data_IF_487595939636
#
_entry.id   IF_487595939636
#
_cell.length_a   1.000
_cell.length_b   1.000
_cell.length_c   1.000
_cell.angle_alpha   90.00
_cell.angle_beta   90.00
_cell.angle_gamma   90.00
#
_symmetry.space_group_name_H-M   'P 1'
#
loop_
_entity.id
_entity.type
_entity.pdbx_description
1 polymer ?
#
# COMPACT_ATOMS: atom_id res chain seq x y z
N UNK A 1 -4.50 5.23 19.10
CA UNK A 1 -3.26 4.62 18.72
C UNK A 1 -2.71 5.87 18.22
N UNK A 2 -1.63 6.34 18.32
CA UNK A 2 -0.71 7.18 18.12
C UNK A 2 0.07 6.31 16.52
N UNK A 3 -0.22 7.50 15.60
CA UNK A 3 0.41 6.67 14.18
C UNK A 3 2.13 6.51 14.39
N UNK A 4 2.67 5.22 14.54
CA UNK A 4 4.31 5.15 14.58
C UNK A 4 4.94 5.63 13.21
N UNK A 5 4.60 6.74 12.90
CA UNK A 5 5.75 7.38 11.49
C UNK A 5 6.78 7.14 11.69
N UNK A 6 7.53 5.82 10.43
CA UNK A 6 8.09 5.10 10.42
C UNK A 6 9.28 5.85 9.98
N UNK A 7 10.44 6.18 10.35
CA UNK A 7 11.30 7.40 9.75
C UNK A 7 11.91 6.77 8.85
N UNK A 8 12.25 7.89 7.82
CA UNK A 8 13.13 7.57 6.67
C UNK A 8 14.21 6.61 6.77
N UNK A 9 15.00 7.14 8.00
CA UNK A 9 16.48 6.42 7.86
C UNK A 9 16.68 5.29 8.18
N UNK A 10 15.45 4.23 8.56
CA UNK A 10 15.30 2.83 9.10
C UNK A 10 14.75 1.74 8.30
N UNK A 11 14.57 2.18 6.57
CA UNK A 11 13.71 1.41 6.09
C UNK A 11 13.98 1.45 4.66
N UNK A 12 13.73 0.34 3.62
CA UNK A 12 14.37 0.56 2.14
C UNK A 12 13.25 -0.24 1.94
N UNK A 13 12.44 -0.04 0.63
CA UNK A 13 11.43 -0.36 0.22
C UNK A 13 11.81 -1.37 -1.36
N UNK A 14 11.65 -2.19 -1.43
CA UNK A 14 12.07 -3.34 -2.66
C UNK A 14 10.81 -3.92 -3.77
N UNK A 15 11.11 -4.64 -4.64
CA UNK A 15 10.15 -5.34 -5.11
C UNK A 15 8.98 -5.21 -6.25
N UNK A 16 8.72 -4.29 -6.20
CA UNK A 16 7.21 -4.10 -7.49
C UNK A 16 7.14 -4.53 -8.83
N UNK A 17 6.36 -5.07 -9.22
CA UNK A 17 6.21 -5.11 -10.64
C UNK A 17 7.36 -6.49 -11.27
N UNK A 18 8.03 -7.69 -10.50
CA UNK A 18 9.06 -8.24 -11.45
C UNK A 18 8.55 -9.16 -12.68
N UNK A 19 9.30 -8.77 -13.68
CA UNK A 19 9.42 -8.93 -15.03
C UNK A 19 10.02 -10.19 -15.20
N UNK A 20 9.17 -11.72 -15.28
CA UNK A 20 10.09 -13.06 -15.53
C UNK A 20 10.27 -13.51 -16.60
N UNK A 21 10.09 -12.80 -18.19
CA UNK A 21 10.51 -12.66 -19.05
C UNK A 21 11.68 -12.49 -19.34
N UNK A 22 12.10 -11.26 -18.53
CA UNK A 22 13.36 -10.51 -18.32
C UNK A 22 14.41 -11.13 -17.38
N UNK A 23 13.76 -11.90 -16.80
CA UNK A 23 14.60 -13.06 -15.57
C UNK A 23 15.23 -14.24 -16.69
N UNK A 24 14.27 -15.14 -17.44
CA UNK A 24 14.53 -15.83 -18.18
C UNK A 24 14.82 -15.87 -19.57
N UNK A 25 15.29 -14.63 -19.72
CA UNK A 25 16.32 -14.32 -20.71
C UNK A 25 17.94 -13.97 -20.27
N UNK A 26 17.69 -14.25 -18.81
CA UNK A 26 19.25 -14.11 -18.92
C UNK A 26 20.22 -15.49 -18.13
N UNK A 27 21.32 -15.78 -19.21
CA UNK A 27 21.67 -17.12 -18.91
C UNK A 27 22.05 -17.17 -17.53
N UNK A 28 22.82 -16.44 -17.14
CA UNK A 28 23.05 -16.39 -15.76
C UNK A 28 21.84 -17.00 -14.35
N UNK A 29 21.08 -16.05 -14.48
CA UNK A 29 19.59 -16.76 -14.09
C UNK A 29 19.29 -17.60 -13.95
N UNK A 30 18.62 -18.40 -15.21
CA UNK A 30 18.73 -19.65 -16.16
C UNK A 30 19.62 -20.33 -15.28
N UNK A 31 20.74 -20.51 -15.20
CA UNK A 31 22.10 -21.61 -15.01
C UNK A 31 21.96 -21.59 -13.59
N UNK A 32 22.16 -20.66 -12.80
CA UNK A 32 21.17 -20.48 -11.14
C UNK A 32 20.07 -21.46 -11.08
N UNK A 33 19.07 -21.29 -11.54
CA UNK A 33 17.83 -21.64 -11.59
C UNK A 33 18.31 -23.36 -11.71
N UNK A 34 18.72 -23.62 -13.06
CA UNK A 34 19.21 -24.73 -12.95
C UNK A 34 19.83 -26.11 -12.12
N UNK A 35 21.36 -25.50 -11.62
CA UNK A 35 22.21 -25.36 -10.57
C UNK A 35 20.84 -25.82 -9.23
N UNK A 36 20.33 -25.24 -9.15
CA UNK A 36 19.37 -25.76 -7.90
C UNK A 36 18.20 -26.23 -8.11
N UNK A 37 17.67 -26.51 -9.17
CA UNK A 37 16.40 -27.38 -9.51
C UNK A 37 15.55 -26.74 -9.33
N UNK A 38 15.43 -25.02 -9.46
CA UNK A 38 14.17 -24.72 -9.72
C UNK A 38 13.82 -24.65 -11.40
N UNK A 39 12.64 -25.25 -11.24
CA UNK A 39 11.67 -24.79 -12.60
C UNK A 39 11.70 -23.60 -13.29
N UNK A 40 11.73 -23.48 -14.59
CA UNK A 40 11.67 -22.35 -15.31
C UNK A 40 10.15 -21.84 -15.88
N UNK A 41 9.37 -22.25 -14.99
CA UNK A 41 7.69 -21.90 -15.09
C UNK A 41 7.23 -20.39 -13.74
N UNK A 42 6.21 -20.39 -14.11
CA UNK A 42 5.83 -18.82 -13.19
C UNK A 42 6.28 -19.86 -11.63
N UNK A 43 5.90 -20.79 -11.29
CA UNK A 43 6.10 -21.51 -9.90
C UNK A 43 7.66 -21.08 -9.48
N UNK A 44 8.68 -21.41 -9.87
CA UNK A 44 9.97 -21.31 -9.64
C UNK A 44 10.44 -19.98 -9.74
N UNK A 45 9.74 -19.32 -10.97
CA UNK A 45 10.16 -17.65 -10.93
C UNK A 45 9.73 -17.17 -9.22
N UNK A 46 9.07 -17.15 -9.15
CA UNK A 46 8.78 -16.89 -7.91
C UNK A 46 8.83 -17.78 -6.55
N UNK A 47 9.41 -18.46 -6.61
CA UNK A 47 10.26 -19.75 -5.57
C UNK A 47 11.66 -18.70 -5.50
N UNK A 48 12.37 -18.26 -6.94
CA UNK A 48 13.32 -17.12 -7.17
C UNK A 48 12.84 -15.72 -6.73
N UNK A 49 12.60 -14.94 -6.72
CA UNK A 49 11.89 -13.79 -6.61
C UNK A 49 11.70 -14.06 -4.68
N UNK A 50 11.19 -15.12 -4.03
CA UNK A 50 10.97 -14.84 -2.85
C UNK A 50 12.55 -15.32 -2.17
N UNK A 51 13.40 -16.22 -2.97
CA UNK A 51 14.85 -16.35 -2.10
C UNK A 51 15.76 -14.83 -2.62
N UNK A 52 15.09 -14.40 -3.25
CA UNK A 52 15.84 -12.77 -3.30
C UNK A 52 15.53 -12.20 -2.17
N UNK A 53 14.13 -11.68 -1.95
CA UNK A 53 13.66 -11.54 -0.91
C UNK A 53 14.30 -11.54 0.28
N UNK A 54 14.58 -12.95 0.82
CA UNK A 54 14.41 -13.12 1.78
C UNK A 54 16.06 -13.62 2.06
N UNK A 55 16.70 -13.32 0.85
CA UNK A 55 18.17 -13.29 1.22
C UNK A 55 18.32 -11.32 1.88
N UNK A 56 17.83 -10.58 0.86
CA UNK A 56 18.40 -9.11 1.11
C UNK A 56 17.39 -8.27 2.85
N UNK A 57 16.06 -8.88 2.62
CA UNK A 57 15.47 -8.38 4.11
C UNK A 57 16.53 -9.00 5.00
N UNK A 58 17.13 -10.21 5.08
CA UNK A 58 18.43 -10.83 5.75
C UNK A 58 19.67 -9.91 5.55
N UNK A 59 19.61 -9.26 4.50
CA UNK A 59 20.98 -8.05 4.80
C UNK A 59 20.74 -6.87 5.36
N UNK A 60 19.67 -6.38 4.89
CA UNK A 60 19.04 -5.24 5.87
C UNK A 60 18.77 -5.41 7.35
N UNK A 61 18.59 -6.33 7.65
CA UNK A 61 18.29 -6.90 9.18
C UNK A 61 19.68 -6.83 9.93
N UNK A 62 20.64 -7.10 9.24
CA UNK A 62 22.04 -7.06 9.26
C UNK A 62 22.63 -5.76 10.05
N UNK A 63 22.13 -4.91 8.93
CA UNK A 63 22.27 -3.23 9.42
C UNK A 63 21.10 -3.24 10.29
N UNK A 64 20.75 -3.37 11.15
CA UNK A 64 20.21 -2.44 12.36
C UNK A 64 18.58 -1.68 11.63
N UNK A 65 18.25 -2.43 10.50
CA UNK A 65 17.27 -1.61 9.33
C UNK A 65 16.16 -2.49 9.29
N UNK A 66 15.27 -1.87 8.62
CA UNK A 66 14.26 -2.83 8.95
C UNK A 66 13.70 -3.00 7.06
N UNK A 67 13.26 -4.08 6.52
CA UNK A 67 13.06 -4.18 5.36
C UNK A 67 11.41 -4.00 5.12
N UNK A 68 11.13 -3.01 4.23
CA UNK A 68 9.93 -3.52 3.37
C UNK A 68 10.16 -3.38 2.24
N UNK A 69 8.48 -3.69 1.53
CA UNK A 69 8.68 -4.70 0.24
C UNK A 69 7.10 -4.23 -0.11
N UNK A 70 6.92 -3.81 -1.46
CA UNK A 70 5.94 -3.52 -1.92
C UNK A 70 5.10 -5.22 -1.88
N UNK A 71 3.48 -5.01 -1.93
CA UNK A 71 2.95 -6.36 -1.24
C UNK A 71 3.10 -7.27 -2.53
N UNK A 72 3.62 -7.01 -3.48
CA UNK A 72 4.16 -8.53 -4.68
C UNK A 72 5.16 -9.21 -3.82
N UNK A 73 5.54 -9.02 -3.06
CA UNK A 73 6.25 -10.02 -2.29
C UNK A 73 5.19 -11.10 -1.48
N UNK A 74 4.01 -10.42 -1.21
CA UNK A 74 3.64 -11.56 -0.67
C UNK A 74 2.26 -12.24 -1.48
N UNK A 75 2.49 -11.51 -3.03
CA UNK A 75 0.95 -11.54 -3.32
C UNK A 75 1.51 -11.58 -5.20
N UNK A 76 2.71 -11.88 -5.39
CA UNK A 76 3.72 -11.34 -7.14
C UNK A 76 2.50 -11.90 -8.09
N UNK A 77 2.68 -10.23 -8.33
CA UNK A 77 2.14 -10.63 -9.85
C UNK A 77 3.15 -10.70 -11.06
N UNK A 78 2.69 -12.07 -11.90
CA UNK A 78 3.02 -12.49 -12.92
C UNK A 78 3.15 -11.76 -14.18
N UNK A 79 3.31 -11.44 -15.31
CA UNK A 79 2.65 -11.01 -16.66
C UNK A 79 1.30 -11.19 -17.31
N UNK A 80 0.56 -12.62 -16.64
CA UNK A 80 -0.46 -12.93 -17.23
C UNK A 80 -1.74 -13.75 -16.54
N UNK A 81 -1.14 -13.85 -14.88
CA UNK A 81 -1.85 -14.99 -13.66
C UNK A 81 -2.85 -14.07 -13.44
N UNK A 82 -4.46 -14.46 -13.55
CA UNK A 82 -5.81 -14.53 -13.34
C UNK A 82 -5.93 -15.61 -12.40
N UNK A 83 -4.54 -16.35 -11.63
CA UNK A 83 -4.57 -17.62 -10.42
C UNK A 83 -3.59 -16.37 -9.24
N UNK A 84 -3.92 -16.48 -8.17
CA UNK A 84 -2.99 -15.65 -6.70
C UNK A 84 -2.56 -16.74 -6.99
N UNK A 85 -0.85 -16.66 -6.46
CA UNK A 85 0.27 -17.20 -5.87
C UNK A 85 0.58 -17.28 -4.24
N UNK A 86 0.42 -17.73 -3.74
CA UNK A 86 0.52 -17.32 -1.82
C UNK A 86 1.95 -16.77 -1.93
N UNK A 87 2.53 -15.70 -0.91
CA UNK A 87 3.26 -15.90 -0.48
C UNK A 87 4.32 -17.25 -1.20
N UNK A 88 5.63 -17.06 -0.93
CA UNK A 88 6.89 -17.78 -1.01
C UNK A 88 6.81 -18.38 0.80
N UNK A 89 6.54 -19.44 0.91
CA UNK A 89 6.88 -20.15 2.43
C UNK A 89 8.01 -19.79 3.49
N UNK A 90 8.89 -18.74 2.79
CA UNK A 90 9.99 -18.06 3.77
C UNK A 90 10.15 -16.56 3.67
N UNK A 91 8.99 -16.16 3.48
CA UNK A 91 9.22 -14.44 4.37
C UNK A 91 9.81 -14.15 5.64
N UNK A 92 10.63 -13.20 5.86
CA UNK A 92 11.19 -12.52 6.96
C UNK A 92 9.85 -12.25 8.02
N UNK A 93 9.81 -12.99 9.51
CA UNK A 93 8.73 -12.38 9.96
C UNK A 93 8.60 -10.67 10.40
N UNK A 94 9.75 -10.49 10.12
CA UNK A 94 10.60 -8.71 10.40
C UNK A 94 9.97 -8.05 9.25
N UNK A 95 9.86 -8.91 8.13
CA UNK A 95 9.52 -7.51 6.82
C UNK A 95 7.85 -6.79 7.32
N UNK A 96 8.50 -5.34 6.69
CA UNK A 96 6.92 -4.66 6.54
C UNK A 96 6.66 -4.66 4.43
N UNK A 97 4.99 -5.06 5.03
CA UNK A 97 4.84 -4.98 3.60
C UNK A 97 4.01 -3.99 3.08
N UNK A 98 4.17 -3.50 2.24
CA UNK A 98 3.65 -1.73 1.71
C UNK A 98 2.11 -2.67 0.93
N UNK A 99 1.10 -2.10 1.03
CA UNK A 99 -0.34 -2.11 0.39
C UNK A 99 -0.06 -1.03 -1.13
N UNK A 100 -0.93 -1.48 -1.81
CA UNK A 100 -0.74 -0.45 -3.10
C UNK A 100 -1.64 -0.35 -3.94
N UNK A 101 -2.20 -1.94 -4.14
CA UNK A 101 -2.67 -2.31 -4.79
C UNK A 101 -4.03 -3.30 -4.31
N UNK A 102 -5.78 -3.15 -4.64
CA UNK A 102 -6.15 -4.22 -4.55
C UNK A 102 -6.63 -4.82 -5.78
N UNK A 103 -6.33 -5.92 -6.26
CA UNK A 103 -6.54 -6.02 -7.72
C UNK A 103 -7.94 -7.07 -7.27
N UNK A 104 -8.68 -7.57 -8.11
CA UNK A 104 -9.78 -7.85 -8.00
C UNK A 104 -9.40 -9.57 -7.72
N UNK A 105 -9.00 -10.23 -9.29
CA UNK A 105 -8.09 -11.56 -9.35
C UNK A 105 -7.14 -11.82 -7.92
N UNK A 106 -6.90 -10.82 -7.20
CA UNK A 106 -6.33 -11.42 -5.87
C UNK A 106 -7.11 -10.94 -4.10
N UNK A 107 -7.17 -11.90 -3.50
CA UNK A 107 -7.74 -11.25 -1.75
C UNK A 107 -6.67 -11.14 -0.99
N UNK A 108 -4.94 -10.54 -1.84
CA UNK A 108 -4.01 -9.69 -1.08
C UNK A 108 -4.34 -8.59 -0.57
N UNK A 109 -5.31 -8.42 0.75
CA UNK A 109 -5.60 -7.18 1.16
C UNK A 109 -5.06 -6.81 2.57
N UNK A 110 -5.41 -5.68 3.31
CA UNK A 110 -4.70 -5.67 3.96
C UNK A 110 -4.82 -6.52 5.41
N UNK A 111 -6.85 -6.69 5.24
CA UNK A 111 -6.58 -8.28 6.59
C UNK A 111 -5.77 -9.45 6.20
N UNK A 112 -5.72 -10.00 4.93
CA UNK A 112 -4.85 -10.92 4.52
C UNK A 112 -3.34 -10.94 4.98
N UNK A 113 -2.95 -9.83 5.06
CA UNK A 113 -1.44 -9.17 5.03
C UNK A 113 -1.09 -9.44 6.36
N UNK A 114 -2.07 -8.40 7.39
CA UNK A 114 -1.93 -8.24 8.84
C UNK A 114 -2.18 -9.53 9.53
N UNK A 115 -2.98 -10.28 9.08
CA UNK A 115 -3.82 -11.73 9.21
C UNK A 115 -2.83 -13.26 9.03
N UNK A 116 -3.83 -14.26 9.18
CA UNK A 116 -3.68 -15.68 8.80
C UNK A 116 -4.61 -15.69 7.45
N UNK A 117 -5.09 -14.89 6.70
CA UNK A 117 -5.85 -15.25 5.58
C UNK A 117 -5.18 -16.28 4.89
N UNK A 118 -4.54 -16.75 4.54
CA UNK A 118 -4.15 -17.55 3.74
C UNK A 118 -4.00 -18.64 4.32
N UNK A 119 -4.24 -19.50 5.71
CA UNK A 119 -3.90 -20.14 6.44
C UNK A 119 -5.62 -21.30 5.97
N UNK A 120 -5.21 -22.57 5.59
CA UNK A 120 -6.38 -23.55 5.41
C UNK A 120 -7.34 -22.81 3.76
N UNK A 121 -6.01 -22.85 2.96
CA UNK A 121 -6.69 -22.70 1.68
C UNK A 121 -5.95 -24.07 0.79
N UNK A 122 -6.51 -24.73 0.17
CA UNK A 122 -5.90 -25.91 -0.81
C UNK A 122 -4.81 -25.41 -1.51
N UNK A 123 -4.43 -24.45 -2.05
CA UNK A 123 -3.30 -24.08 -3.04
C UNK A 123 -2.00 -23.12 -2.11
N UNK A 124 -1.84 -22.73 -0.31
CA UNK A 124 -1.30 -21.82 0.03
C UNK A 124 -0.42 -23.14 0.72
N UNK A 125 0.97 -22.25 0.19
CA UNK A 125 1.73 -23.09 1.22
C UNK A 125 2.38 -21.61 2.03
N UNK A 126 1.30 -21.24 2.42
CA UNK A 126 1.81 -19.98 3.83
C UNK A 126 2.58 -20.30 4.84
N UNK A 127 3.59 -19.67 4.89
CA UNK A 127 5.04 -20.40 6.37
C UNK A 127 4.39 -20.53 7.21
N UNK A 128 4.49 -21.71 7.60
CA UNK A 128 3.57 -22.27 9.46
C UNK A 128 4.21 -21.36 10.38
N UNK A 129 3.23 -20.58 11.26
CA UNK A 129 4.07 -19.94 12.53
C UNK A 129 4.04 -18.95 12.25
N UNK A 130 3.63 -18.15 11.12
CA UNK A 130 3.55 -16.39 10.82
C UNK A 130 1.80 -16.37 11.46
N UNK A 131 1.85 -14.96 12.34
CA UNK A 131 1.10 -14.50 12.83
C UNK A 131 0.27 -12.89 11.93
N UNK A 132 0.69 -12.75 10.58
CA UNK A 132 0.58 -11.73 9.63
C UNK A 132 1.69 -11.16 9.49
N UNK A 133 1.87 -10.14 8.61
CA UNK A 133 2.90 -8.69 8.86
C UNK A 133 2.71 -7.76 9.41
N UNK A 134 3.90 -7.04 9.85
CA UNK A 134 3.83 -5.72 9.76
C UNK A 134 3.10 -4.61 8.50
N UNK A 135 2.12 -3.28 8.32
CA UNK A 135 2.03 -3.32 7.54
C UNK A 135 2.02 -1.61 7.08
N UNK A 136 2.03 -1.33 6.13
CA UNK A 136 1.76 0.24 5.30
C UNK A 136 0.99 0.46 4.22
N UNK A 137 0.19 1.56 4.34
CA UNK A 137 -0.96 1.17 3.50
C UNK A 137 -0.60 2.71 2.27
N UNK A 138 -0.62 2.69 1.11
CA UNK A 138 -0.31 3.06 0.02
C UNK A 138 -1.30 3.60 -1.10
N UNK A 139 -2.60 2.31 -0.71
CA UNK A 139 -3.29 2.64 -1.35
C UNK A 139 -4.50 3.55 -1.86
N UNK A 140 -4.47 3.73 -2.62
CA UNK A 140 -6.02 5.27 -2.50
C UNK A 140 -4.95 6.45 -2.54
N UNK A 141 -3.82 6.76 -2.30
CA UNK A 141 -3.22 8.02 -2.02
C UNK A 141 -1.80 7.87 -3.37
N UNK A 142 -1.92 7.49 -4.51
CA UNK A 142 -0.85 7.51 -5.57
C UNK A 142 -1.16 9.67 -6.12
N UNK A 143 -0.35 10.17 -5.81
CA UNK A 143 -0.46 11.63 -5.89
C UNK A 143 -0.07 12.09 -7.43
N UNK A 144 1.03 10.69 -8.18
CA UNK A 144 1.13 11.27 -9.66
C UNK A 144 -0.09 10.59 -10.61
N UNK A 145 -1.05 10.40 -10.05
CA UNK A 145 -2.22 10.35 -10.80
C UNK A 145 -2.55 11.37 -11.50
N UNK A 146 -3.55 11.31 -12.80
CA UNK A 146 -3.76 12.44 -13.81
C UNK A 146 -5.09 12.76 -13.07
N UNK A 147 -5.23 12.51 -11.84
CA UNK A 147 -7.12 13.32 -11.50
C UNK A 147 -6.27 14.56 -11.35
N UNK A 148 -7.74 15.31 -10.84
CA UNK A 148 -7.31 17.03 -10.68
C UNK A 148 -6.48 17.66 -9.50
N UNK A 149 -5.04 18.61 -9.85
CA UNK A 149 -4.48 18.98 -8.39
C UNK A 149 -5.41 19.46 -7.71
N UNK A 150 -6.83 19.80 -7.76
CA UNK A 150 -7.35 20.11 -6.67
C UNK A 150 -8.49 19.06 -5.97
N UNK A 151 -8.48 17.65 -6.70
CA UNK A 151 -9.29 16.44 -6.15
C UNK A 151 -8.61 16.06 -4.82
N UNK A 152 -8.78 16.38 -3.88
CA UNK A 152 -8.24 16.11 -1.96
C UNK A 152 -9.16 15.28 -1.57
N UNK A 153 -10.71 15.50 -2.03
CA UNK A 153 -11.37 14.63 -0.90
C UNK A 153 -11.10 13.52 -1.37
N UNK A 154 -11.00 12.91 -2.63
CA UNK A 154 -11.04 11.62 -2.94
C UNK A 154 -9.80 11.10 -1.81
N UNK A 155 -8.34 11.43 -1.52
CA UNK A 155 -7.74 11.37 -0.65
C UNK A 155 -8.08 10.90 0.82
N UNK A 156 -9.00 12.58 0.74
CA UNK A 156 -9.35 12.26 2.35
C UNK A 156 -10.56 11.50 2.82
N UNK A 157 -11.19 11.00 1.78
CA UNK A 157 -12.33 9.91 2.27
C UNK A 157 -11.89 8.84 2.31
N UNK A 158 -10.50 8.42 2.02
CA UNK A 158 -10.01 6.93 2.45
C UNK A 158 -9.44 6.95 3.85
N UNK A 159 -9.80 5.53 4.25
CA UNK A 159 -9.33 5.13 5.19
C UNK A 159 -8.29 4.04 5.57
N UNK A 160 -7.12 4.20 6.24
CA UNK A 160 -5.81 2.91 6.18
C UNK A 160 -6.16 2.26 6.72
N UNK A 161 -7.72 1.74 7.49
CA UNK A 161 -7.49 0.17 8.33
C UNK A 161 -8.62 -0.62 7.76
N UNK A 162 -10.02 0.23 6.62
CA UNK A 162 -10.48 -0.30 5.99
C UNK A 162 -10.67 0.38 4.63
N UNK A 163 -11.34 -0.50 3.59
CA UNK A 163 -11.67 -0.26 1.83
C UNK A 163 -12.77 0.49 2.25
N UNK A 164 -13.58 0.24 3.31
CA UNK A 164 -14.71 1.17 3.49
C UNK A 164 -14.99 2.49 3.52
N UNK A 165 -15.64 3.48 2.33
CA UNK A 165 -16.20 4.75 2.70
C UNK A 165 -17.74 4.75 3.34
N UNK A 166 -17.32 5.07 5.05
CA UNK A 166 -18.33 5.89 5.92
C UNK A 166 -18.74 7.16 5.95
N UNK A 167 -19.88 7.27 6.31
CA UNK A 167 -20.79 8.53 6.79
C UNK A 167 -20.57 8.30 8.07
N UNK A 168 -20.25 9.22 8.82
CA UNK A 168 -20.31 9.00 10.11
C UNK A 168 -21.44 10.87 10.72
N UNK A 169 -22.35 10.27 11.65
CA UNK A 169 -22.92 11.15 12.07
C UNK A 169 -22.39 12.29 12.94
N UNK A 170 -22.98 13.44 13.98
CA UNK A 170 -22.40 14.49 13.91
C UNK A 170 -21.61 14.02 15.81
N UNK A 171 -22.04 12.75 16.19
CA UNK A 171 -21.21 12.21 17.36
C UNK A 171 -20.30 11.41 16.88
N UNK A 172 -20.04 11.29 15.80
CA UNK A 172 -19.13 10.39 15.22
C UNK A 172 -19.31 8.68 15.26
N UNK A 173 -20.64 8.76 15.44
CA UNK A 173 -21.24 6.94 15.44
C UNK A 173 -20.72 6.80 13.47
N UNK A 174 -21.38 5.64 13.43
CA UNK A 174 -21.04 5.41 11.72
C UNK A 174 -22.86 4.96 10.96
N UNK A 175 -22.85 5.96 10.14
CA UNK A 175 -24.59 6.83 9.98
C UNK A 175 -24.90 5.16 8.56
N UNK A 176 -24.39 5.20 7.79
CA UNK A 176 -24.04 4.23 6.85
C UNK A 176 -22.88 4.02 6.07
N UNK A 177 -21.96 2.83 5.51
CA UNK A 177 -20.68 2.54 5.07
C UNK A 177 -21.08 1.90 3.67
N UNK A 178 -20.11 1.83 3.17
CA UNK A 178 -20.38 1.05 1.63
C UNK A 178 -18.62 0.88 1.03
N UNK A 179 -18.54 -0.37 0.60
CA UNK A 179 -17.32 -0.86 -0.18
C UNK A 179 -16.84 -0.39 -1.00
N UNK A 180 -15.41 0.46 -1.08
CA UNK A 180 -14.87 0.93 -2.34
C UNK A 180 -14.37 -0.83 -2.71
N UNK A 181 -14.69 -0.88 -3.58
CA UNK A 181 -14.44 -1.89 -4.45
C UNK A 181 -14.25 -1.59 -5.88
N UNK A 182 -12.74 -1.92 -6.37
CA UNK A 182 -12.10 -1.57 -8.09
C UNK A 182 -12.93 -2.32 -9.27
N UNK A 183 -12.91 -1.26 -10.11
CA UNK A 183 -13.85 -2.46 -11.37
C UNK A 183 -12.95 -4.00 -11.42
N UNK A 184 -13.49 -4.72 -11.47
CA UNK A 184 -12.81 -5.69 -12.28
C UNK A 184 -13.92 -7.38 -12.09
N UNK A 185 -13.00 -8.02 -12.81
CA UNK A 185 -14.02 -9.82 -12.31
C UNK A 185 -13.07 -10.27 -11.24
N UNK A 186 -13.89 -10.23 -10.47
CA UNK A 186 -13.23 -11.05 -8.87
C UNK A 186 -13.33 -12.63 -9.08
N UNK A 187 -12.33 -12.80 -8.37
CA UNK A 187 -12.41 -14.81 -9.08
C UNK A 187 -13.58 -15.25 -8.15
N UNK A 188 -13.92 -15.02 -7.24
CA UNK A 188 -15.79 -15.75 -7.00
C UNK A 188 -16.63 -14.94 -7.18
N UNK A 189 -16.58 -13.81 -7.91
CA UNK A 189 -17.73 -12.75 -8.59
C UNK A 189 -17.80 -12.32 -7.08
N UNK A 190 -17.47 -11.62 -6.23
CA UNK A 190 -17.64 -11.20 -5.01
C UNK A 190 -16.32 -10.14 -4.64
N UNK A 191 -17.22 -8.97 -4.46
CA UNK A 191 -15.91 -7.91 -3.52
C UNK A 191 -15.58 -8.49 -2.19
N UNK A 192 -14.53 -8.21 -1.84
CA UNK A 192 -13.98 -8.73 -0.80
C UNK A 192 -13.41 -8.03 0.14
N UNK A 193 -14.64 -6.73 0.67
CA UNK A 193 -14.73 -6.03 1.84
C UNK A 193 -13.52 -6.47 2.84
N UNK A 194 -12.60 -5.34 3.52
CA UNK A 194 -12.03 -5.36 4.65
C UNK A 194 -12.16 -4.23 5.50
N UNK A 195 -12.20 -4.51 7.37
CA UNK A 195 -12.30 -3.63 7.98
C UNK A 195 -11.53 -4.15 9.22
N UNK A 196 -9.94 -3.64 9.55
CA UNK A 196 -9.74 -3.58 10.66
C UNK A 196 -10.07 -3.24 12.08
N UNK A 197 -10.59 -2.20 11.89
CA UNK A 197 -11.27 -0.98 12.82
C UNK A 197 -11.76 -2.02 14.02
N UNK A 198 -10.95 -1.81 15.28
CA UNK A 198 -11.14 -2.84 16.81
C UNK A 198 -10.73 -4.29 16.67
N UNK A 199 -10.03 -4.32 15.51
CA UNK A 199 -9.78 -5.82 15.54
C UNK A 199 -7.97 -5.64 16.40
N UNK A 200 -7.14 -7.02 17.05
CA UNK A 200 -6.19 -6.65 16.80
C UNK A 200 -5.01 -6.82 15.78
N UNK A 201 -5.51 -6.87 14.92
CA UNK A 201 -5.21 -6.73 13.00
C UNK A 201 -4.82 -5.41 13.03
N UNK A 202 -5.21 -4.36 13.63
CA UNK A 202 -5.06 -2.97 13.33
C UNK A 202 -3.87 -2.51 13.54
N UNK A 203 -3.66 -3.11 14.70
CA UNK A 203 -1.98 -2.85 15.50
C UNK A 203 -0.58 -3.14 14.46
N UNK A 204 -0.99 -4.16 14.21
CA UNK A 204 0.14 -4.32 12.46
C UNK A 204 0.30 -3.24 11.31
N UNK A 205 -0.80 -2.35 11.37
CA UNK A 205 -0.83 -1.25 10.09
C UNK A 205 -0.45 0.30 10.92
N UNK A 206 0.86 0.34 10.79
CA UNK A 206 1.85 1.24 11.26
C UNK A 206 1.07 2.64 11.01
N UNK A 207 1.11 2.59 9.54
CA UNK A 207 0.54 4.01 8.72
C UNK A 207 0.18 3.63 7.79
N UNK A 208 0.85 5.30 7.07
CA UNK A 208 0.68 4.88 5.19
C UNK A 208 1.44 6.02 4.90
N UNK A 209 1.78 5.88 3.59
CA UNK A 209 2.36 7.01 2.58
C UNK A 209 1.41 7.47 1.27
N UNK A 210 2.01 8.94 0.79
CA UNK A 210 1.40 9.37 -0.10
C UNK A 210 1.99 9.54 -1.51
N UNK A 211 2.43 8.42 -2.12
CA UNK A 211 3.46 7.83 -2.80
C UNK A 211 3.28 9.43 -4.24
N UNK A 212 4.22 9.74 -4.73
CA UNK A 212 4.72 10.74 -5.65
C UNK A 212 5.78 10.51 -6.90
N UNK A 213 5.26 9.28 -7.98
CA UNK A 213 6.28 8.90 -8.47
C UNK A 213 6.64 9.91 -9.99
N UNK A 214 7.99 9.42 -10.49
CA UNK A 214 8.78 10.67 -10.83
C UNK A 214 8.62 10.67 -12.09
N UNK A 215 7.78 10.31 -12.92
CA UNK A 215 7.88 9.88 -14.21
C UNK A 215 7.38 11.68 -15.04
N UNK A 216 6.42 11.94 -14.78
CA UNK A 216 5.99 13.12 -14.85
C UNK A 216 6.50 14.32 -14.04
N UNK A 217 7.08 14.08 -12.57
CA UNK A 217 7.43 15.16 -11.66
C UNK A 217 8.93 15.86 -11.60
N UNK A 218 9.05 16.76 -11.27
CA UNK A 218 10.50 17.00 -11.56
C UNK A 218 10.51 18.39 -10.35
N UNK A 219 11.67 19.42 -10.15
CA UNK A 219 11.92 20.55 -9.75
C UNK A 219 10.68 21.43 -9.69
N UNK A 220 10.10 21.54 -11.26
CA UNK A 220 9.16 22.51 -11.67
C UNK A 220 7.94 22.13 -10.94
N UNK A 221 7.26 21.31 -10.65
CA UNK A 221 5.44 20.77 -10.32
C UNK A 221 6.03 20.08 -9.09
N UNK A 222 7.03 19.42 -8.21
CA UNK A 222 6.86 18.66 -7.08
C UNK A 222 5.89 19.25 -5.98
N UNK A 223 6.12 20.44 -5.34
CA UNK A 223 5.33 21.11 -4.55
C UNK A 223 3.81 21.12 -4.86
N UNK A 224 3.70 22.05 -5.97
CA UNK A 224 2.06 21.82 -6.45
C UNK A 224 1.62 20.84 -6.67
N UNK A 225 2.22 19.75 -6.99
CA UNK A 225 1.19 18.38 -7.16
C UNK A 225 1.74 17.50 -6.18
N UNK A 226 2.44 18.02 -4.97
CA UNK A 226 2.41 17.13 -3.59
C UNK A 226 1.09 17.52 -2.69
N UNK A 227 0.96 19.31 -2.58
CA UNK A 227 0.16 20.01 -1.54
C UNK A 227 -0.47 20.58 -2.13
N UNK A 228 -1.96 20.92 -2.02
CA UNK A 228 -2.53 20.35 -0.76
C UNK A 228 -2.37 18.90 -0.42
N UNK A 229 -3.01 18.17 -1.62
CA UNK A 229 -3.08 16.35 -1.12
C UNK A 229 -2.65 15.85 -0.30
N UNK A 230 -1.42 15.95 -0.11
CA UNK A 230 -0.50 15.45 0.83
C UNK A 230 -1.32 15.78 2.41
N UNK A 231 -1.47 17.18 2.90
CA UNK A 231 -1.88 17.43 3.71
C UNK A 231 -3.53 16.71 3.82
N UNK A 232 -4.25 16.42 3.13
CA UNK A 232 -5.17 15.55 3.54
C UNK A 232 -5.40 14.07 3.94
N UNK A 233 -3.91 13.23 3.25
CA UNK A 233 -3.63 12.12 3.52
C UNK A 233 -2.76 12.43 5.12
N UNK A 234 -2.01 13.54 5.28
CA UNK A 234 -1.83 13.70 6.91
C UNK A 234 -2.40 13.35 8.00
N UNK A 235 -3.48 14.73 7.68
CA UNK A 235 -4.59 14.52 8.39
C UNK A 235 -5.78 13.54 8.64
N UNK A 236 -5.72 12.66 7.40
CA UNK A 236 -6.16 10.91 7.43
C UNK A 236 -5.53 10.32 8.76
N UNK A 237 -4.34 9.99 8.47
CA UNK A 237 -3.38 9.31 9.32
C UNK A 237 -2.91 9.93 10.55
N UNK A 238 -3.62 11.41 11.34
CA UNK A 238 -3.26 11.72 11.96
C UNK A 238 -4.95 11.74 12.97
N UNK A 239 -5.86 12.10 12.31
CA UNK A 239 -6.94 12.20 13.32
C UNK A 239 -7.76 11.10 13.59
N UNK A 240 -8.32 11.21 14.39
CA UNK A 240 -9.82 10.38 15.00
C UNK A 240 -10.23 9.70 13.57
N UNK A 241 -10.86 8.43 12.81
CA UNK A 241 -10.96 7.92 12.24
C UNK A 241 -12.83 8.41 11.51
N UNK A 242 -13.21 9.21 12.54
CA UNK A 242 -14.65 9.37 12.42
C UNK A 242 -14.45 11.00 12.06
N UNK A 243 -12.87 11.74 11.89
CA UNK A 243 -12.62 12.73 11.21
C UNK A 243 -13.12 13.03 9.77
N UNK A 244 -13.35 12.56 9.03
CA UNK A 244 -14.00 12.36 7.52
C UNK A 244 -14.55 13.25 6.80
N UNK A 245 -14.92 13.99 7.18
CA UNK A 245 -16.14 15.24 6.42
C UNK A 245 -15.11 15.91 5.84
N UNK A 246 -15.40 16.02 4.31
CA UNK A 246 -14.42 16.61 3.76
C UNK A 246 -15.12 18.28 3.72
N UNK A 247 -16.58 18.32 3.40
CA UNK A 247 -17.01 19.61 4.20
C UNK A 247 -16.67 20.66 5.03
N UNK A 248 -16.51 20.22 6.40
CA UNK A 248 -15.40 20.47 7.66
C UNK A 248 -14.40 20.63 7.65
N UNK A 249 -13.56 19.88 6.57
CA UNK A 249 -12.45 19.47 6.46
C UNK A 249 -11.82 21.44 5.37
N UNK A 250 -12.67 21.37 4.68
CA UNK A 250 -12.40 21.94 3.04
C UNK A 250 -11.81 23.48 4.15
N UNK A 251 -12.44 24.51 4.84
CA UNK A 251 -12.19 25.63 5.25
C UNK A 251 -10.54 25.95 6.19
N UNK A 252 -10.46 24.70 6.71
CA UNK A 252 -9.19 24.32 7.45
C UNK A 252 -8.03 24.07 6.81
N UNK A 253 -8.57 23.57 5.72
CA UNK A 253 -7.30 22.87 4.05
C UNK A 253 -6.88 24.36 3.52
N UNK A 254 -8.13 25.37 3.11
CA UNK A 254 -7.82 26.62 2.83
C UNK A 254 -6.87 26.99 3.68
N UNK A 255 -6.96 27.38 5.02
CA UNK A 255 -6.55 28.23 5.91
C UNK A 255 -4.99 28.11 6.26
N UNK A 256 -4.69 26.32 5.44
CA UNK A 256 -3.42 25.53 6.03
C UNK A 256 -2.67 25.80 5.03
N UNK A 257 -2.95 25.82 3.32
CA UNK A 257 -3.06 26.33 2.20
C UNK A 257 -2.75 27.54 2.07
N UNK A 258 -2.87 28.42 2.75
CA UNK A 258 -2.29 29.87 2.74
C UNK A 258 -0.86 29.80 3.51
N UNK A 259 -1.56 29.28 4.82
CA UNK A 259 0.05 29.04 5.60
C UNK A 259 1.36 28.54 5.44
N UNK A 260 0.66 27.97 4.34
CA UNK A 260 2.14 27.01 3.03
C UNK A 260 3.02 28.30 2.11
N UNK A 261 2.02 28.90 1.68
CA UNK A 261 2.63 29.61 0.65
C UNK A 261 3.16 30.70 1.65
N UNK A 262 2.60 31.30 2.39
CA UNK A 262 3.57 32.10 3.55
C UNK A 262 4.69 31.41 3.87
N UNK A 263 4.73 30.22 3.53
CA UNK A 263 6.52 29.74 4.29
C UNK A 263 6.94 29.54 3.14
N UNK A 264 6.89 30.32 2.25
CA UNK A 264 7.53 29.78 0.80
C UNK A 264 7.39 28.32 0.00
N UNK A 265 6.04 27.48 -0.01
CA UNK A 265 5.68 26.33 -0.66
C UNK A 265 4.85 26.86 -1.39
N UNK A 266 5.56 26.53 -2.82
CA UNK A 266 4.23 26.39 -3.94
C UNK A 266 3.18 24.98 -3.96
N UNK A 267 1.47 25.70 -3.50
CA UNK A 267 0.68 24.96 -3.35
C UNK A 267 -0.17 25.09 -4.35
N UNK A 268 -0.90 24.21 -4.67
CA UNK A 268 -1.89 24.47 -6.39
C UNK A 268 -3.28 24.84 -5.46
N UNK A 269 -3.77 26.27 -6.22
CA UNK A 269 -5.41 26.10 -5.97
C UNK A 269 -6.29 24.89 -5.34
N UNK A 270 -7.29 25.45 -4.24
CA UNK A 270 -8.02 24.06 -4.27
C UNK A 270 -10.26 24.43 -5.37
N UNK A 271 -9.74 25.91 -4.96
CA UNK A 271 -10.85 26.62 -5.87
C UNK A 271 -10.91 27.88 -6.45
N UNK A 272 -11.56 28.74 -6.39
CA UNK A 272 -11.50 30.12 -6.53
C UNK A 272 -11.37 30.62 -5.14
N UNK A 273 -10.38 31.90 -4.86
CA UNK A 273 -10.06 32.26 -3.40
C UNK A 273 -8.81 33.25 -3.94
N UNK A 274 -8.63 33.66 -2.69
CA UNK A 274 -7.09 34.08 -2.16
C UNK A 274 -6.50 33.83 -1.03
N UNK A 275 -4.94 34.37 -1.22
CA UNK A 275 -4.50 34.03 0.19
C UNK A 275 -4.06 35.49 -0.21
#
# INVERSE_FOLDING_TARGET
MRPHIVPPAESFCWTREVDFACWNSSATVVSYMQRRGIARDDAGFKELTAKYIGRLTALVAKSGKTAVAWQEAMDHYGPTAANPTPPSARLPSDLVVEQWLQPAWNWANLSAITGQGYLGRPDATWPTGHSGFEALVTLGWYLDGTASLNAWEEAYAREPLTNKTCVYDAAGHEAACACSCPSGPWRDGKCHCFDLRGSAKAAKVLGGEAPLWGEHIDRTNLEPRAFPRASAVAERLWSPVWRNNASAAAPRLLKHRCRMIERGVRVTPLGPGFC
#
